data_IF_156979031447
#
_entry.id   IF_156979031447
#
_cell.length_a   1.000
_cell.length_b   1.000
_cell.length_c   1.000
_cell.angle_alpha   90.00
_cell.angle_beta   90.00
_cell.angle_gamma   90.00
#
_symmetry.space_group_name_H-M   'P 1'
#
loop_
_entity.id
_entity.type
_entity.pdbx_description
1 polymer ?
#
# COMPACT_ATOMS: atom_id res chain seq x y z
N UNK A 1 77.35 -28.21 19.13
CA UNK A 1 76.74 -27.72 20.49
C UNK A 1 75.85 -26.31 20.17
N UNK A 2 74.37 -26.29 20.72
CA UNK A 2 73.83 -25.26 20.73
C UNK A 2 74.50 -23.64 20.20
N UNK A 3 73.56 -22.98 19.52
CA UNK A 3 73.36 -21.44 19.55
C UNK A 3 71.77 -21.09 19.32
N UNK A 4 71.29 -20.26 20.34
CA UNK A 4 70.46 -19.56 20.14
C UNK A 4 68.81 -19.65 19.46
N UNK A 5 68.07 -19.43 20.54
CA UNK A 5 66.97 -18.48 20.42
C UNK A 5 66.88 -17.15 20.21
N UNK A 6 65.89 -16.01 19.69
CA UNK A 6 64.60 -16.62 20.21
C UNK A 6 63.46 -15.86 18.68
N UNK A 7 61.95 -15.76 19.24
CA UNK A 7 61.11 -15.29 18.81
C UNK A 7 60.51 -15.97 17.35
N UNK A 8 59.34 -16.40 17.37
CA UNK A 8 58.61 -15.98 16.31
C UNK A 8 57.20 -17.10 16.64
N UNK A 9 56.33 -17.49 17.32
CA UNK A 9 55.27 -18.66 16.76
C UNK A 9 54.09 -17.78 18.02
N UNK A 10 53.95 -17.45 17.97
CA UNK A 10 52.37 -16.85 18.72
C UNK A 10 51.66 -16.21 17.40
N UNK A 11 51.07 -16.60 16.97
CA UNK A 11 49.87 -16.65 15.44
C UNK A 11 49.57 -17.44 14.81
N UNK A 12 49.50 -18.84 15.32
CA UNK A 12 48.69 -19.76 14.65
C UNK A 12 47.39 -20.59 15.52
N UNK A 13 46.59 -19.19 15.89
CA UNK A 13 45.21 -19.82 16.31
C UNK A 13 44.01 -18.59 16.15
N UNK A 14 44.50 -18.02 14.99
CA UNK A 14 43.15 -16.98 14.53
C UNK A 14 42.78 -16.70 13.19
N UNK A 15 43.26 -17.96 11.87
CA UNK A 15 42.96 -18.06 10.62
C UNK A 15 42.31 -19.00 10.61
N UNK A 16 41.35 -19.70 11.43
CA UNK A 16 40.68 -20.85 10.96
C UNK A 16 38.91 -20.38 11.40
N UNK A 17 38.70 -19.00 11.83
CA UNK A 17 37.44 -18.68 12.03
C UNK A 17 36.95 -17.26 11.22
N UNK A 18 37.79 -16.89 10.69
CA UNK A 18 37.70 -15.23 9.53
C UNK A 18 37.27 -16.23 8.15
N UNK A 19 37.47 -17.33 7.70
CA UNK A 19 36.72 -18.00 6.17
C UNK A 19 35.72 -18.60 6.43
N UNK A 20 35.18 -18.40 8.03
CA UNK A 20 33.17 -18.91 7.70
C UNK A 20 32.36 -17.62 8.25
N UNK A 21 32.59 -16.46 8.30
CA UNK A 21 31.58 -15.09 7.99
C UNK A 21 32.03 -13.61 7.14
N UNK A 22 32.00 -14.78 5.42
CA UNK A 22 31.49 -13.57 4.62
C UNK A 22 30.93 -14.48 3.84
N UNK A 23 29.66 -14.61 3.68
CA UNK A 23 28.88 -14.73 2.72
C UNK A 23 27.12 -14.90 3.01
N UNK A 24 26.68 -13.93 3.73
CA UNK A 24 25.89 -13.38 3.94
C UNK A 24 25.05 -12.29 2.76
N UNK A 25 25.62 -13.05 1.36
CA UNK A 25 24.51 -11.89 0.23
C UNK A 25 23.65 -12.08 0.31
N UNK A 26 22.47 -10.61 1.20
CA UNK A 26 21.17 -10.79 0.99
C UNK A 26 21.02 -10.55 -0.38
N UNK A 27 19.78 -11.87 -0.61
CA UNK A 27 19.90 -11.60 -2.26
C UNK A 27 19.14 -10.31 -2.86
N UNK A 28 19.76 -9.73 -3.39
CA UNK A 28 18.85 -8.23 -4.23
C UNK A 28 17.70 -9.00 -4.28
N UNK A 29 16.12 -8.04 -4.09
CA UNK A 29 14.59 -8.41 -4.49
C UNK A 29 14.85 -8.81 -5.63
N UNK A 30 13.98 -10.26 -5.41
CA UNK A 30 13.63 -11.05 -6.01
C UNK A 30 13.07 -11.24 -6.96
N UNK A 31 12.99 -11.65 -8.06
CA UNK A 31 11.41 -11.58 -9.30
C UNK A 31 10.03 -11.90 -8.47
N UNK A 32 10.64 -12.86 -7.07
CA UNK A 32 9.34 -13.42 -6.45
C UNK A 32 8.66 -12.44 -5.20
N UNK A 33 9.57 -11.76 -4.76
CA UNK A 33 8.97 -10.53 -3.58
C UNK A 33 8.55 -9.79 -4.92
N UNK A 34 9.18 -8.92 -5.93
CA UNK A 34 8.15 -8.31 -7.40
C UNK A 34 6.82 -8.91 -7.17
N UNK A 35 6.52 -10.12 -7.86
CA UNK A 35 5.37 -10.46 -7.72
C UNK A 35 5.03 -10.44 -6.64
N UNK A 36 4.95 -11.01 -5.65
CA UNK A 36 4.42 -10.42 -4.42
C UNK A 36 3.83 -9.33 -3.92
N UNK A 37 4.96 -8.08 -4.20
CA UNK A 37 4.21 -6.48 -4.10
C UNK A 37 3.53 -6.23 -5.17
N UNK A 38 3.14 -6.98 -6.55
CA UNK A 38 2.34 -6.88 -7.53
C UNK A 38 0.96 -7.72 -6.70
N UNK A 39 1.08 -8.57 -6.26
CA UNK A 39 -0.24 -9.17 -5.48
C UNK A 39 -0.21 -8.40 -4.19
N UNK A 40 0.36 -7.94 -3.80
CA UNK A 40 -0.54 -7.11 -2.55
C UNK A 40 -1.14 -5.90 -3.07
N UNK A 41 -0.88 -4.79 -3.86
CA UNK A 41 -0.92 -4.25 -5.00
C UNK A 41 -2.39 -4.71 -5.35
N UNK A 42 -2.46 -6.00 -5.91
CA UNK A 42 -3.57 -6.38 -6.69
C UNK A 42 -5.21 -6.64 -5.63
N UNK A 43 -4.81 -7.16 -4.13
CA UNK A 43 -5.21 -6.98 -3.17
C UNK A 43 -6.12 -6.01 -3.08
N UNK A 44 -5.10 -4.44 -2.98
CA UNK A 44 -5.55 -3.29 -2.51
C UNK A 44 -6.58 -2.83 -3.76
N UNK A 45 -6.11 -3.30 -4.89
CA UNK A 45 -6.93 -2.76 -6.21
C UNK A 45 -8.49 -3.28 -6.36
N UNK A 46 -8.09 -4.72 -6.28
CA UNK A 46 -9.23 -5.16 -6.56
C UNK A 46 -10.34 -5.41 -5.47
N UNK A 47 -9.98 -4.84 -3.85
CA UNK A 47 -10.84 -4.58 -3.14
C UNK A 47 -11.40 -3.26 -3.45
N UNK A 48 -10.60 -2.17 -3.69
CA UNK A 48 -11.35 -0.98 -3.73
C UNK A 48 -12.48 -0.93 -5.60
N UNK A 49 -12.07 -1.76 -7.07
CA UNK A 49 -12.51 -1.90 -7.77
C UNK A 49 -13.85 -2.53 -7.58
N UNK A 50 -13.95 -3.40 -6.73
CA UNK A 50 -15.06 -4.37 -6.39
C UNK A 50 -16.58 -4.04 -4.74
N UNK A 51 -15.72 -2.91 -4.35
CA UNK A 51 -16.28 -1.86 -3.28
C UNK A 51 -17.11 -0.84 -4.21
N UNK A 52 -16.76 -1.15 -5.26
CA UNK A 52 -17.46 0.16 -6.36
C UNK A 52 -18.66 -0.20 -7.74
N UNK A 53 -18.78 -1.61 -7.39
CA UNK A 53 -19.06 -2.48 -8.60
C UNK A 53 -20.22 -3.73 -7.98
N UNK A 54 -20.11 -3.99 -6.66
CA UNK A 54 -20.95 -5.88 -5.89
C UNK A 54 -21.82 -4.52 -4.79
N UNK A 55 -23.19 -4.87 -5.42
CA UNK A 55 -24.09 -4.99 -4.77
C UNK A 55 -24.93 -6.55 -4.92
N UNK A 56 -24.18 -6.63 -4.59
CA UNK A 56 -25.10 -8.42 -4.81
C UNK A 56 -24.59 -9.27 -3.93
N UNK A 57 -25.60 -10.04 -2.91
CA UNK A 57 -24.93 -10.76 -1.72
C UNK A 57 -24.72 -12.35 -1.76
N UNK A 58 -23.77 -12.57 -1.18
CA UNK A 58 -23.11 -13.67 -1.37
C UNK A 58 -23.62 -14.90 -0.41
N UNK A 59 -24.43 -15.96 -0.82
CA UNK A 59 -25.00 -16.50 -0.02
C UNK A 59 -23.92 -17.38 1.33
N UNK A 60 -22.71 -17.38 1.13
CA UNK A 60 -21.79 -18.12 1.59
C UNK A 60 -21.54 -16.98 2.85
N UNK A 61 -21.96 -15.55 3.03
CA UNK A 61 -21.60 -14.59 3.93
C UNK A 61 -22.82 -14.02 5.05
N UNK A 62 -23.57 -14.68 4.53
CA UNK A 62 -25.00 -14.23 4.98
C UNK A 62 -24.98 -14.16 7.00
N UNK A 63 -24.07 -15.45 7.02
CA UNK A 63 -24.06 -15.58 8.33
C UNK A 63 -22.80 -14.95 9.22
N UNK A 64 -21.97 -14.48 8.33
CA UNK A 64 -20.49 -13.54 8.98
C UNK A 64 -21.14 -12.38 9.86
N UNK A 65 -20.76 -11.95 10.53
CA UNK A 65 -20.28 -10.81 11.18
C UNK A 65 -19.32 -9.36 10.53
N UNK A 66 -19.07 -8.62 10.44
CA UNK A 66 -18.29 -7.19 9.88
C UNK A 66 -18.38 -6.00 10.86
N UNK A 67 -17.54 -5.25 10.84
CA UNK A 67 -17.53 -4.27 11.59
C UNK A 67 -16.72 -3.03 10.64
N UNK A 68 -17.48 -1.58 9.97
CA UNK A 68 -16.94 -0.78 9.51
C UNK A 68 -17.03 0.68 10.52
N UNK A 69 -15.58 0.98 10.40
CA UNK A 69 -15.64 2.22 11.38
C UNK A 69 -15.18 3.28 10.76
N UNK A 70 -15.50 4.71 11.37
CA UNK A 70 -14.46 5.63 11.32
C UNK A 70 -13.97 6.48 12.46
N UNK A 71 -12.77 6.68 12.58
CA UNK A 71 -12.11 7.37 13.85
C UNK A 71 -11.61 8.77 13.80
N UNK A 72 -12.01 9.65 14.04
CA UNK A 72 -12.06 10.84 14.34
C UNK A 72 -11.17 11.40 15.42
N UNK A 73 -10.03 11.51 14.99
CA UNK A 73 -8.65 12.42 16.35
C UNK A 73 -9.01 13.78 16.10
N UNK A 74 -9.11 14.37 17.57
CA UNK A 74 -9.12 15.83 18.18
C UNK A 74 -8.16 16.14 19.13
N UNK A 75 -7.75 17.14 18.82
CA UNK A 75 -7.11 17.48 19.95
C UNK A 75 -7.53 17.56 21.22
N UNK A 76 -8.47 17.78 21.65
CA UNK A 76 -8.99 17.04 23.08
C UNK A 76 -9.97 15.32 23.01
N UNK A 77 -9.87 14.97 21.91
CA UNK A 77 -10.72 13.55 22.08
C UNK A 77 -10.77 12.70 20.94
N UNK A 78 -10.77 11.58 21.09
CA UNK A 78 -10.92 10.88 19.79
C UNK A 78 -13.00 10.11 19.59
N UNK A 79 -13.12 10.10 18.67
CA UNK A 79 -14.59 10.01 18.47
C UNK A 79 -14.69 8.48 17.44
N UNK A 80 -15.24 7.39 17.98
CA UNK A 80 -15.29 6.30 17.07
C UNK A 80 -17.01 6.37 16.54
N UNK A 81 -16.74 5.61 15.34
CA UNK A 81 -18.17 5.62 14.77
C UNK A 81 -18.20 4.59 14.14
N UNK A 82 -18.64 3.56 14.94
CA UNK A 82 -18.70 2.33 14.64
C UNK A 82 -20.29 1.30 14.01
N UNK A 83 -20.49 0.95 12.68
CA UNK A 83 -21.07 -0.20 12.57
C UNK A 83 -20.55 -1.86 13.05
N UNK A 84 -21.57 -2.23 13.52
CA UNK A 84 -21.37 -3.67 13.34
C UNK A 84 -22.57 -4.65 13.17
N UNK A 85 -22.69 -5.53 12.35
CA UNK A 85 -23.79 -6.39 12.14
C UNK A 85 -23.48 -7.72 10.80
N UNK A 86 -24.28 -7.57 10.29
CA UNK A 86 -24.12 -9.10 9.59
C UNK A 86 -23.79 -8.42 8.61
N UNK A 87 -22.69 -8.79 7.89
CA UNK A 87 -21.30 -8.78 6.04
C UNK A 87 -22.66 -8.14 5.42
N UNK A 88 -23.49 -8.92 4.72
CA UNK A 88 -24.26 -8.41 4.12
C UNK A 88 -24.66 -6.93 4.08
N UNK A 89 -25.31 -7.09 5.22
CA UNK A 89 -26.27 -5.73 5.84
C UNK A 89 -25.00 -4.71 6.19
N UNK A 90 -23.71 -4.56 6.16
CA UNK A 90 -22.80 -4.07 6.37
C UNK A 90 -22.65 -3.11 5.17
N UNK A 91 -22.25 -4.45 3.94
CA UNK A 91 -21.93 -3.83 2.83
C UNK A 91 -23.08 -3.07 2.29
N UNK A 92 -24.14 -3.41 2.52
CA UNK A 92 -25.62 -2.47 1.96
C UNK A 92 -25.62 -1.18 2.16
N UNK A 93 -25.47 -1.27 3.45
CA UNK A 93 -25.12 0.45 4.21
C UNK A 93 -24.10 1.15 3.68
N UNK A 94 -23.18 0.42 3.48
CA UNK A 94 -21.37 0.75 3.23
C UNK A 94 -21.72 2.35 2.29
N UNK A 95 -22.39 2.67 1.57
CA UNK A 95 -22.55 3.93 0.78
C UNK A 95 -23.18 4.76 1.35
N UNK A 96 -24.32 4.43 2.63
CA UNK A 96 -25.34 5.57 3.09
C UNK A 96 -24.16 5.70 4.44
N UNK A 97 -23.88 5.12 4.72
CA UNK A 97 -22.86 4.92 6.46
C UNK A 97 -21.64 6.29 5.65
N UNK A 98 -20.85 5.70 4.65
CA UNK A 98 -19.85 7.18 4.37
C UNK A 98 -20.05 8.26 4.08
N UNK A 99 -21.46 8.44 3.78
CA UNK A 99 -22.55 9.64 2.81
C UNK A 99 -22.26 10.46 4.65
N UNK A 100 -23.18 9.52 5.23
CA UNK A 100 -23.80 10.49 6.57
C UNK A 100 -22.72 10.47 7.72
N UNK A 101 -21.24 9.71 7.39
CA UNK A 101 -20.55 10.03 8.92
C UNK A 101 -19.49 9.92 8.29
N UNK A 102 -18.83 10.54 7.13
CA UNK A 102 -17.29 10.76 6.30
C UNK A 102 -17.68 12.01 5.71
N UNK A 103 -18.66 12.60 4.75
CA UNK A 103 -18.79 13.37 3.66
C UNK A 103 -19.58 14.95 4.50
N UNK A 104 -20.69 14.17 5.29
CA UNK A 104 -21.94 15.19 5.24
C UNK A 104 -21.05 15.31 7.25
N UNK A 105 -20.61 14.91 8.27
CA UNK A 105 -20.84 15.00 9.22
C UNK A 105 -19.47 15.88 9.59
N UNK A 106 -20.15 17.01 10.11
CA UNK A 106 -19.69 18.46 10.61
C UNK A 106 -19.37 18.26 12.59
N UNK A 107 -18.05 18.72 12.49
CA UNK A 107 -17.77 18.99 13.61
C UNK A 107 -17.86 20.42 14.02
N UNK A 108 -18.22 20.97 15.17
CA UNK A 108 -18.35 22.27 15.60
C UNK A 108 -17.01 21.85 17.00
N UNK A 109 -17.81 21.71 17.88
CA UNK A 109 -16.98 21.01 19.89
C UNK A 109 -17.09 19.55 19.42
N UNK A 110 -18.32 18.85 19.02
CA UNK A 110 -18.90 17.70 19.23
C UNK A 110 -19.48 17.44 17.70
N UNK A 111 -19.13 16.43 17.81
CA UNK A 111 -20.22 15.60 15.86
C UNK A 111 -21.54 16.75 16.09
N UNK A 112 -21.87 16.72 14.98
CA UNK A 112 -23.19 17.51 14.88
C UNK A 112 -24.09 16.21 13.99
N UNK A 113 -25.08 15.88 14.19
CA UNK A 113 -25.95 14.93 14.05
C UNK A 113 -27.00 15.86 13.40
N UNK A 114 -27.28 16.67 13.16
CA UNK A 114 -28.29 17.21 12.66
C UNK A 114 -29.02 17.30 11.18
N UNK A 115 -28.11 16.89 10.10
CA UNK A 115 -28.13 16.10 9.01
C UNK A 115 -28.64 14.90 9.02
N UNK A 116 -28.52 13.77 10.12
CA UNK A 116 -28.76 12.51 10.17
C UNK A 116 -30.67 12.25 9.98
N UNK A 117 -31.16 11.79 9.27
CA UNK A 117 -32.75 11.65 9.43
C UNK A 117 -33.20 10.94 10.62
N UNK A 118 -34.00 11.65 11.48
CA UNK A 118 -34.63 11.28 13.12
C UNK A 118 -34.88 9.87 13.35
N UNK A 119 -35.18 9.37 12.52
CA UNK A 119 -35.79 7.68 12.43
C UNK A 119 -35.09 7.07 12.71
N UNK A 120 -33.71 7.41 12.27
CA UNK A 120 -32.27 6.50 12.87
C UNK A 120 -31.89 6.50 14.07
N UNK A 121 -32.36 7.58 14.63
CA UNK A 121 -32.30 7.28 15.94
C UNK A 121 -32.66 6.60 16.82
N UNK A 122 -31.34 5.70 18.00
CA UNK A 122 -31.72 4.91 18.71
C UNK A 122 -31.73 5.27 19.90
N UNK A 123 -32.56 5.13 21.01
CA UNK A 123 -31.52 5.65 22.53
C UNK A 123 -30.59 4.87 22.85
N UNK A 124 -29.66 5.59 23.90
CA UNK A 124 -28.88 4.69 24.39
C UNK A 124 -28.37 4.44 25.56
N UNK A 125 -28.08 3.39 25.99
CA UNK A 125 -28.57 2.76 27.68
C UNK A 125 -27.15 2.44 28.27
N UNK A 126 -26.08 3.11 27.34
CA UNK A 126 -24.51 2.79 27.65
C UNK A 126 -24.10 4.08 28.49
N UNK A 127 -23.16 3.65 29.26
CA UNK A 127 -22.45 5.28 29.94
C UNK A 127 -21.56 5.64 28.95
N UNK A 128 -20.69 4.94 28.10
CA UNK A 128 -19.90 6.00 27.19
C UNK A 128 -20.35 6.49 25.47
N UNK A 129 -21.01 5.40 25.28
CA UNK A 129 -22.09 5.84 23.74
C UNK A 129 -23.12 6.98 24.25
N UNK A 130 -22.58 7.96 23.19
CA UNK A 130 -22.96 9.20 22.95
C UNK A 130 -24.21 9.23 21.94
N UNK A 131 -23.99 8.76 20.82
CA UNK A 131 -25.05 8.27 20.12
C UNK A 131 -25.25 6.62 19.51
N UNK A 132 -26.51 6.25 19.04
CA UNK A 132 -26.48 5.17 18.71
C UNK A 132 -27.81 5.46 17.30
N UNK A 133 -27.41 4.61 16.42
CA UNK A 133 -28.55 5.17 15.03
C UNK A 133 -28.69 3.53 14.56
N UNK A 134 -29.72 3.42 13.90
CA UNK A 134 -30.19 2.12 12.92
C UNK A 134 -30.67 2.80 11.51
N UNK A 135 -29.66 2.39 10.84
CA UNK A 135 -29.49 2.85 9.45
C UNK A 135 -29.82 1.16 8.84
N UNK A 136 -31.48 1.31 9.05
CA UNK A 136 -32.41 0.08 8.29
C UNK A 136 -31.70 -0.93 8.80
N UNK A 137 -31.88 -1.39 10.17
CA UNK A 137 -31.21 -2.97 10.56
C UNK A 137 -30.03 -2.67 11.24
N UNK A 138 -29.15 -1.93 10.57
CA UNK A 138 -27.75 -1.71 11.30
C UNK A 138 -27.65 -1.04 11.91
N UNK A 139 -26.87 -1.38 13.85
CA UNK A 139 -26.86 -0.40 14.33
C UNK A 139 -25.20 0.30 14.17
N UNK A 140 -25.54 1.81 14.31
CA UNK A 140 -24.28 2.46 14.21
C UNK A 140 -24.05 3.28 15.98
N UNK A 141 -22.97 2.65 16.52
CA UNK A 141 -22.38 3.37 17.64
C UNK A 141 -21.76 4.67 17.19
N UNK A 142 -21.83 5.39 18.47
CA UNK A 142 -20.55 6.89 18.62
C UNK A 142 -20.22 6.63 20.03
N UNK A 143 -19.19 6.69 20.17
CA UNK A 143 -18.21 6.63 21.75
C UNK A 143 -17.10 7.79 21.52
N UNK A 144 -17.16 8.31 22.60
CA UNK A 144 -16.04 9.65 22.79
C UNK A 144 -15.17 8.43 23.55
N UNK A 145 -13.80 8.87 23.44
CA UNK A 145 -12.49 8.36 24.24
C UNK A 145 -11.48 9.91 24.47
N UNK A 146 -10.78 9.81 25.65
CA UNK A 146 -9.71 10.74 25.72
C UNK A 146 -8.89 11.07 24.27
N UNK A 147 -7.99 12.41 24.25
CA UNK A 147 -7.20 12.33 22.95
C UNK A 147 -6.13 10.89 23.22
N UNK A 148 -5.43 10.98 21.85
CA UNK A 148 -4.48 10.02 21.23
C UNK A 148 -4.53 8.82 22.10
N UNK A 149 -5.91 8.36 21.46
CA UNK A 149 -6.30 6.67 21.14
C UNK A 149 -5.29 6.27 19.97
N UNK A 150 -4.27 5.03 20.73
CA UNK A 150 -4.24 4.64 19.25
C UNK A 150 -4.99 3.47 18.70
N UNK A 151 -4.78 3.74 16.83
CA UNK A 151 -5.69 3.21 16.04
C UNK A 151 -5.34 1.61 16.28
N UNK A 152 -4.31 1.35 16.11
CA UNK A 152 -3.92 -0.36 15.75
C UNK A 152 -4.97 -0.85 16.99
N UNK A 153 -4.21 -0.64 18.04
CA UNK A 153 -5.19 -1.04 19.75
C UNK A 153 -5.99 -1.34 19.32
N UNK A 154 -7.14 -0.23 19.08
CA UNK A 154 -8.97 -0.59 18.54
C UNK A 154 -8.80 -1.77 17.55
N UNK A 155 -8.13 -1.59 16.52
CA UNK A 155 -8.67 -2.46 15.32
C UNK A 155 -8.38 -3.67 15.71
N UNK A 156 -7.18 -4.07 16.29
CA UNK A 156 -6.99 -5.07 16.76
C UNK A 156 -8.02 -5.73 18.36
N UNK A 157 -8.53 -4.95 18.94
CA UNK A 157 -9.44 -5.42 20.03
C UNK A 157 -10.96 -5.73 18.83
N UNK A 158 -11.30 -5.00 17.90
CA UNK A 158 -12.19 -5.31 17.01
C UNK A 158 -12.37 -6.54 16.07
N UNK A 159 -11.06 -6.57 16.03
CA UNK A 159 -10.73 -8.27 15.36
C UNK A 159 -11.02 -9.27 16.40
N UNK A 160 -10.36 -9.12 17.31
CA UNK A 160 -11.03 -10.15 18.56
C UNK A 160 -12.38 -10.09 18.69
N UNK A 161 -13.48 -9.44 18.45
CA UNK A 161 -14.80 -9.29 18.63
C UNK A 161 -14.97 -10.06 17.81
N UNK A 162 -14.48 -10.00 16.57
CA UNK A 162 -14.65 -10.91 15.16
C UNK A 162 -14.09 -12.28 15.20
N UNK A 163 -13.14 -12.63 15.90
CA UNK A 163 -12.63 -13.84 16.21
C UNK A 163 -11.82 -13.80 14.86
N UNK A 164 -11.51 -12.81 14.39
CA UNK A 164 -10.54 -12.73 13.12
C UNK A 164 -9.08 -13.39 13.69
N UNK A 165 -8.60 -14.20 12.89
CA UNK A 165 -6.97 -14.34 12.88
C UNK A 165 -6.34 -13.22 12.65
N UNK A 166 -4.96 -12.80 13.42
CA UNK A 166 -3.91 -11.41 12.65
C UNK A 166 -3.59 -11.31 11.69
N UNK A 167 -3.74 -12.49 10.70
CA UNK A 167 -3.29 -12.83 9.05
C UNK A 167 -4.46 -12.42 8.55
N UNK A 168 -5.83 -12.03 8.86
CA UNK A 168 -6.99 -11.59 7.82
C UNK A 168 -6.81 -10.08 7.49
N UNK A 169 -6.90 -9.82 5.87
CA UNK A 169 -6.94 -9.08 5.43
C UNK A 169 -7.97 -7.82 6.32
N UNK A 170 -7.08 -6.32 6.38
CA UNK A 170 -8.59 -5.21 6.56
C UNK A 170 -8.30 -4.28 5.89
N UNK A 171 -9.27 -3.27 5.58
CA UNK A 171 -9.21 -2.22 4.84
C UNK A 171 -8.87 -0.83 6.26
N UNK A 172 -7.67 -0.09 5.99
CA UNK A 172 -7.85 1.08 6.58
C UNK A 172 -7.42 2.17 5.56
N UNK A 173 -7.87 2.98 5.34
CA UNK A 173 -7.87 4.32 5.10
C UNK A 173 -7.49 5.72 6.00
N UNK A 174 -6.34 6.55 5.48
CA UNK A 174 -6.27 7.68 6.55
C UNK A 174 -6.72 8.80 5.25
N UNK A 175 -7.48 9.78 5.99
CA UNK A 175 -8.08 11.25 5.43
C UNK A 175 -7.34 12.57 6.35
N UNK A 176 -7.13 13.80 6.32
CA UNK A 176 -7.36 14.97 6.81
C UNK A 176 -6.04 14.57 7.84
N UNK A 177 -4.89 14.40 6.70
CA UNK A 177 -3.55 14.45 7.61
C UNK A 177 -3.78 13.44 8.76
N UNK A 178 -3.69 12.25 8.66
CA UNK A 178 -4.10 11.15 9.52
C UNK A 178 -5.43 11.69 10.72
N UNK A 179 -6.10 12.78 10.48
CA UNK A 179 -6.93 13.00 11.64
C UNK A 179 -8.25 12.28 11.81
N UNK A 180 -8.56 11.22 10.35
CA UNK A 180 -9.73 10.55 10.07
C UNK A 180 -9.20 9.38 9.52
N UNK A 181 -9.77 8.01 9.73
CA UNK A 181 -9.29 6.93 9.73
C UNK A 181 -10.93 6.19 9.30
N UNK A 182 -10.62 5.26 8.28
CA UNK A 182 -11.80 4.43 7.59
C UNK A 182 -11.26 2.85 8.29
N UNK A 183 -12.23 2.08 8.53
CA UNK A 183 -11.69 1.22 8.94
C UNK A 183 -12.98 -0.15 8.94
N UNK A 184 -12.18 -1.23 7.48
CA UNK A 184 -13.49 -2.31 7.52
C UNK A 184 -12.96 -3.66 7.87
N UNK A 185 -13.39 -4.57 8.64
CA UNK A 185 -13.16 -6.02 8.83
C UNK A 185 -14.14 -7.20 9.04
N UNK A 186 -13.69 -8.05 8.65
CA UNK A 186 -14.34 -9.24 8.17
C UNK A 186 -15.05 -9.12 7.09
N UNK A 187 -14.43 -8.60 6.05
CA UNK A 187 -15.21 -8.54 4.58
C UNK A 187 -14.83 -9.92 4.22
N UNK A 188 -15.74 -10.72 3.44
CA UNK A 188 -15.39 -11.66 2.91
C UNK A 188 -14.70 -10.99 1.98
N UNK A 189 -13.34 -11.98 1.48
CA UNK A 189 -12.84 -12.06 0.06
C UNK A 189 -13.95 -12.28 -0.72
N UNK A 190 -14.31 -11.23 -1.51
CA UNK A 190 -15.18 -11.67 -2.91
C UNK A 190 -14.94 -13.16 -3.07
N UNK A 191 -15.75 -14.04 -2.93
CA UNK A 191 -15.62 -15.36 -3.61
C UNK A 191 -15.60 -15.53 -5.02
N UNK A 192 -14.22 -15.47 -5.40
CA UNK A 192 -14.04 -15.22 -6.59
C UNK A 192 -14.59 -16.66 -7.48
N UNK A 193 -15.90 -16.32 -8.48
CA UNK A 193 -15.58 -16.42 -9.58
C UNK A 193 -13.76 -16.30 -10.26
N UNK A 194 -13.33 -16.90 -10.34
CA UNK A 194 -11.67 -16.52 -10.94
C UNK A 194 -12.00 -15.07 -11.25
N UNK A 195 -11.11 -14.23 -10.40
CA UNK A 195 -10.99 -12.27 -11.06
C UNK A 195 -10.34 -12.77 -12.62
N UNK A 196 -10.82 -12.61 -13.51
CA UNK A 196 -10.11 -12.23 -14.50
C UNK A 196 -9.12 -11.29 -13.98
N UNK A 197 -7.45 -11.41 -14.31
CA UNK A 197 -6.37 -10.29 -13.87
C UNK A 197 -6.86 -9.37 -14.07
N UNK A 198 -6.97 -8.01 -13.66
CA UNK A 198 -7.28 -6.49 -14.05
C UNK A 198 -7.07 -6.65 -15.15
N UNK A 199 -7.27 -6.55 -16.67
CA UNK A 199 -7.04 -6.66 -17.55
C UNK A 199 -5.94 -5.86 -18.15
N UNK A 200 -4.60 -6.41 -18.13
CA UNK A 200 -3.24 -5.18 -17.84
C UNK A 200 -3.31 -4.21 -19.41
N UNK A 201 -3.40 -3.71 -19.09
CA UNK A 201 -3.34 -2.45 -20.68
C UNK A 201 -1.97 -2.59 -21.32
N UNK A 202 -1.72 -3.11 -21.95
CA UNK A 202 -0.79 -3.38 -23.02
C UNK A 202 -0.01 -2.44 -22.83
N UNK A 203 1.33 -1.99 -23.15
CA UNK A 203 2.10 -1.08 -22.87
C UNK A 203 2.29 -0.29 -24.43
N UNK A 204 1.66 -0.54 -25.37
CA UNK A 204 2.12 -0.39 -26.66
C UNK A 204 0.24 0.30 -26.62
N UNK A 205 -0.52 -0.04 -25.58
CA UNK A 205 -2.09 0.81 -25.26
C UNK A 205 -1.72 2.47 -25.15
N UNK A 206 -0.89 2.73 -24.49
CA UNK A 206 -0.59 4.11 -23.54
C UNK A 206 0.69 4.76 -23.78
N UNK A 207 1.70 4.29 -24.63
CA UNK A 207 3.13 4.54 -24.35
C UNK A 207 4.07 4.11 -25.39
N UNK A 208 4.56 5.07 -26.30
CA UNK A 208 5.70 4.65 -27.08
C UNK A 208 6.82 4.88 -26.66
N UNK A 209 7.57 3.56 -26.53
CA UNK A 209 9.07 3.01 -26.34
C UNK A 209 10.12 3.59 -27.20
N UNK A 210 11.24 4.19 -26.55
CA UNK A 210 12.22 4.76 -27.82
C UNK A 210 12.89 3.71 -28.44
N UNK A 211 13.28 3.40 -30.20
CA UNK A 211 13.51 2.74 -30.65
C UNK A 211 14.98 2.34 -30.52
N UNK A 212 15.37 3.06 -29.83
CA UNK A 212 17.05 2.94 -29.34
C UNK A 212 17.17 2.85 -27.74
N UNK A 213 16.29 1.93 -26.97
CA UNK A 213 16.54 1.79 -25.73
C UNK A 213 17.62 0.58 -25.34
N UNK A 214 18.54 0.64 -24.77
CA UNK A 214 19.09 0.03 -24.18
C UNK A 214 18.77 -1.44 -23.34
N UNK A 215 17.33 -1.27 -23.14
CA UNK A 215 16.62 -2.23 -21.60
C UNK A 215 15.51 -3.21 -23.17
N UNK A 216 15.52 -4.34 -22.61
CA UNK A 216 15.48 -5.68 -23.31
C UNK A 216 13.74 -5.52 -22.88
N UNK A 217 13.00 -5.81 -23.74
CA UNK A 217 11.79 -6.20 -23.46
C UNK A 217 11.61 -7.72 -23.05
N UNK A 218 11.48 -7.72 -21.32
CA UNK A 218 11.10 -9.12 -20.93
C UNK A 218 9.44 -10.61 -21.57
N UNK A 219 9.27 -11.47 -21.44
CA UNK A 219 8.65 -11.96 -22.63
C UNK A 219 7.25 -12.29 -21.59
N UNK A 220 7.76 -12.52 -20.22
CA UNK A 220 6.28 -12.15 -19.16
C UNK A 220 7.04 -11.00 -18.56
N UNK A 221 5.78 -10.35 -18.27
CA UNK A 221 5.29 -9.21 -16.87
C UNK A 221 5.53 -10.00 -16.04
N UNK A 222 5.98 -9.12 -14.81
CA UNK A 222 5.79 -9.66 -13.97
C UNK A 222 4.31 -8.92 -12.83
N UNK A 223 3.34 -10.02 -12.65
CA UNK A 223 2.66 -9.43 -12.04
C UNK A 223 1.57 -8.13 -12.83
N UNK A 224 1.38 -7.26 -12.03
CA UNK A 224 0.43 -5.58 -12.75
C UNK A 224 1.66 -4.80 -13.74
N UNK A 225 2.70 -5.43 -14.04
CA UNK A 225 3.08 -4.43 -14.72
C UNK A 225 3.01 -4.64 -16.45
N UNK A 226 2.34 -3.55 -17.00
CA UNK A 226 2.09 -3.23 -18.14
C UNK A 226 3.44 -4.08 -19.46
N UNK A 227 4.24 -3.38 -18.63
CA UNK A 227 5.35 -4.81 -19.54
C UNK A 227 7.05 -4.04 -18.36
N UNK A 228 7.99 -4.82 -18.72
CA UNK A 228 8.79 -5.44 -17.82
C UNK A 228 10.31 -5.86 -18.88
N UNK A 229 11.38 -4.29 -18.67
CA UNK A 229 12.48 -4.95 -19.02
C UNK A 229 13.80 -4.77 -17.87
N UNK A 230 14.42 -5.67 -18.73
CA UNK A 230 16.01 -6.02 -18.12
C UNK A 230 17.09 -5.29 -19.19
N UNK A 231 18.29 -4.89 -18.32
CA UNK A 231 19.44 -4.66 -18.67
C UNK A 231 20.77 -5.21 -17.90
N UNK A 232 21.71 -5.71 -18.28
CA UNK A 232 22.57 -5.67 -17.60
C UNK A 232 23.78 -4.83 -17.45
N UNK A 233 24.36 -4.46 -16.67
CA UNK A 233 25.55 -3.81 -16.54
C UNK A 233 26.50 -4.24 -15.38
N UNK A 234 27.60 -4.30 -16.01
CA UNK A 234 28.51 -5.12 -15.21
C UNK A 234 28.15 -6.38 -14.46
N UNK A 235 27.89 -7.58 -15.26
CA UNK A 235 27.32 -8.33 -15.01
C UNK A 235 26.24 -8.55 -14.31
N UNK A 236 25.77 -7.82 -13.56
CA UNK A 236 24.55 -7.47 -12.98
C UNK A 236 23.17 -7.17 -13.58
N UNK A 237 22.06 -7.52 -13.32
CA UNK A 237 20.66 -7.54 -13.87
C UNK A 237 20.05 -6.38 -13.24
N UNK A 238 19.11 -5.50 -13.85
CA UNK A 238 18.22 -4.38 -13.56
C UNK A 238 17.19 -4.40 -14.32
N UNK A 239 16.25 -4.36 -13.80
CA UNK A 239 14.97 -4.36 -14.06
C UNK A 239 14.08 -3.40 -13.92
N UNK A 240 13.08 -2.67 -15.03
CA UNK A 240 12.34 -1.99 -15.14
C UNK A 240 10.82 -2.55 -15.23
N UNK A 241 10.05 -2.12 -14.55
CA UNK A 241 8.56 -2.41 -14.12
C UNK A 241 7.89 -0.81 -14.75
N UNK A 242 6.57 -1.32 -16.09
CA UNK A 242 5.42 -0.09 -16.08
C UNK A 242 4.64 -0.66 -15.49
N UNK A 243 3.79 0.31 -14.74
CA UNK A 243 2.50 0.06 -13.87
C UNK A 243 1.93 1.13 -14.26
N UNK A 244 0.35 0.88 -14.06
CA UNK A 244 -0.79 1.69 -14.52
C UNK A 244 -1.53 1.60 -13.17
N UNK A 245 -1.82 2.79 -12.48
CA UNK A 245 -2.13 2.19 -11.61
C UNK A 245 -3.58 3.89 -11.59
N UNK A 246 -4.60 3.46 -10.76
CA UNK A 246 -5.86 4.32 -10.57
C UNK A 246 -5.71 5.51 -9.83
N UNK A 247 -5.97 6.95 -10.02
CA UNK A 247 -5.07 8.30 -9.77
C UNK A 247 -6.13 8.69 -8.36
N UNK A 248 -7.48 7.49 -8.12
CA UNK A 248 -7.79 7.47 -6.91
C UNK A 248 -7.62 6.88 -5.68
N UNK A 249 -6.51 6.27 -5.78
CA UNK A 249 -5.40 5.73 -4.78
C UNK A 249 -4.81 6.88 -4.46
N UNK A 250 -4.36 7.41 -3.22
CA UNK A 250 -3.71 8.52 -2.45
C UNK A 250 -1.80 7.90 -3.35
N UNK A 251 -1.13 8.69 -4.24
CA UNK A 251 0.16 8.55 -3.84
C UNK A 251 0.77 8.41 -2.93
N UNK A 252 0.41 8.65 -1.39
CA UNK A 252 1.15 8.21 -0.13
C UNK A 252 0.69 6.58 0.31
N UNK A 253 -0.12 6.25 -0.27
CA UNK A 253 -0.62 4.67 0.06
C UNK A 253 -0.15 3.97 -1.16
N UNK A 254 0.32 4.27 -2.27
CA UNK A 254 0.87 3.82 -3.27
C UNK A 254 2.35 3.38 -2.76
N UNK A 255 3.02 4.79 -2.36
CA UNK A 255 4.23 5.07 -1.81
C UNK A 255 4.56 4.17 -0.41
N UNK A 256 3.98 4.59 0.50
CA UNK A 256 3.93 3.36 1.52
C UNK A 256 3.79 1.89 1.43
N UNK A 257 2.99 1.22 0.70
CA UNK A 257 3.57 0.12 0.41
C UNK A 257 4.68 -0.39 0.22
N UNK A 258 5.52 0.17 -1.25
CA UNK A 258 6.69 0.13 -1.44
C UNK A 258 7.93 0.71 -0.14
N UNK A 259 7.73 1.69 0.74
CA UNK A 259 8.33 1.48 2.29
C UNK A 259 8.19 0.58 2.96
N UNK A 260 7.07 0.76 3.32
CA UNK A 260 6.75 -1.03 4.27
C UNK A 260 7.57 -1.95 4.33
N UNK A 261 7.36 -2.44 2.62
CA UNK A 261 8.37 -3.41 2.09
C UNK A 261 9.79 -4.01 1.89
N UNK A 262 10.50 -2.26 2.21
CA UNK A 262 11.74 -2.24 2.12
C UNK A 262 12.03 -2.00 3.77
N UNK A 263 11.20 -2.07 4.65
CA UNK A 263 11.06 -1.64 6.11
C UNK A 263 11.02 -1.00 6.94
N UNK A 264 10.67 0.36 5.81
CA UNK A 264 11.10 1.86 5.93
C UNK A 264 9.27 2.39 6.40
N UNK A 265 9.67 3.21 7.10
CA UNK A 265 8.69 3.95 7.97
C UNK A 265 7.73 4.57 6.76
N UNK A 266 6.53 4.28 7.41
CA UNK A 266 5.70 4.62 6.04
C UNK A 266 5.38 6.60 6.28
N UNK A 267 6.08 6.87 7.16
CA UNK A 267 5.68 8.33 7.65
C UNK A 267 7.23 9.12 7.12
N UNK A 268 7.99 8.53 6.59
CA UNK A 268 9.62 8.65 6.00
C UNK A 268 9.12 9.83 5.22
N UNK A 269 9.65 10.74 4.77
CA UNK A 269 9.93 11.64 3.09
C UNK A 269 10.60 10.93 2.59
N UNK A 270 10.25 10.88 1.34
CA UNK A 270 11.29 10.24 0.53
C UNK A 270 11.87 11.57 -0.32
N UNK A 271 13.22 11.85 -0.61
CA UNK A 271 13.43 12.69 -1.70
C UNK A 271 13.05 12.25 -2.68
N UNK A 272 12.72 13.86 -3.60
CA UNK A 272 12.08 13.97 -4.83
C UNK A 272 13.02 15.04 -5.94
N UNK A 273 12.81 14.27 -6.88
CA UNK A 273 13.75 14.52 -8.01
C UNK A 273 12.82 15.02 -9.19
N UNK A 274 12.54 16.02 -9.62
CA UNK A 274 11.85 16.28 -10.92
C UNK A 274 12.47 15.79 -12.59
N UNK A 275 11.95 15.31 -13.34
CA UNK A 275 12.92 15.25 -14.41
C UNK A 275 11.36 15.42 -15.69
N UNK A 276 11.76 16.64 -16.68
CA UNK A 276 10.90 16.68 -17.44
C UNK A 276 11.46 15.97 -19.31
N UNK A 277 10.62 14.91 -19.78
CA UNK A 277 10.79 14.20 -20.67
C UNK A 277 10.87 14.81 -22.30
N UNK A 278 11.36 14.70 -23.12
CA UNK A 278 11.59 15.14 -24.57
C UNK A 278 10.12 15.30 -24.69
N UNK A 279 9.30 14.72 -24.59
CA UNK A 279 7.73 14.74 -24.85
C UNK A 279 7.01 15.97 -23.74
N UNK A 280 7.60 16.65 -22.93
CA UNK A 280 6.92 17.65 -22.14
C UNK A 280 6.38 17.17 -21.04
N UNK A 281 7.09 15.86 -20.65
CA UNK A 281 5.98 15.19 -19.73
C UNK A 281 6.67 15.42 -18.17
N UNK A 282 5.95 15.82 -17.33
CA UNK A 282 6.64 16.19 -15.72
C UNK A 282 6.42 14.76 -15.12
N UNK A 283 7.97 14.36 -14.84
CA UNK A 283 8.03 13.17 -13.85
C UNK A 283 8.39 13.59 -12.58
N UNK A 284 7.59 12.80 -11.50
CA UNK A 284 8.72 12.76 -9.80
C UNK A 284 9.56 11.25 -9.79
N UNK A 285 10.97 11.62 -9.57
CA UNK A 285 11.52 10.77 -9.06
C UNK A 285 11.86 10.49 -7.79
N UNK A 286 11.29 9.31 -7.08
CA UNK A 286 11.42 8.68 -5.95
C UNK A 286 12.69 8.03 -5.40
N UNK A 287 13.02 8.08 -4.68
CA UNK A 287 14.08 7.77 -4.33
C UNK A 287 13.84 6.37 -3.07
N UNK A 288 13.72 4.75 -3.24
CA UNK A 288 13.66 4.46 -1.79
C UNK A 288 15.02 3.45 -1.48
N UNK A 289 15.56 3.41 -0.87
CA UNK A 289 16.59 2.53 0.22
C UNK A 289 16.80 2.03 1.35
N UNK A 290 17.61 1.25 1.80
CA UNK A 290 17.89 0.60 3.01
C UNK A 290 19.02 0.16 2.83
N UNK A 291 20.49 -0.41 3.64
CA UNK A 291 21.37 -0.92 3.35
C UNK A 291 21.27 -2.12 2.90
N UNK A 292 19.94 -2.66 2.02
CA UNK A 292 19.89 -4.10 1.69
C UNK A 292 19.15 -4.20 0.07
N UNK A 293 18.48 -2.36 0.11
CA UNK A 293 18.09 -2.43 -1.31
C UNK A 293 17.85 -0.96 -1.61
N UNK A 294 17.78 -1.13 -2.80
CA UNK A 294 17.36 0.28 -3.23
C UNK A 294 16.62 0.08 -4.76
N UNK A 295 15.43 1.05 -4.49
CA UNK A 295 14.50 1.52 -5.77
C UNK A 295 14.49 3.07 -6.34
N UNK A 296 14.33 3.04 -7.58
CA UNK A 296 13.98 4.10 -7.95
C UNK A 296 12.58 4.48 -8.88
N UNK A 297 11.84 5.25 -8.18
CA UNK A 297 10.28 5.46 -9.27
C UNK A 297 10.41 6.64 -9.80
N UNK A 298 10.05 6.55 -11.18
CA UNK A 298 9.44 7.57 -11.51
C UNK A 298 7.66 7.78 -11.67
N UNK A 299 7.46 8.99 -11.73
CA UNK A 299 6.19 8.90 -11.33
C UNK A 299 5.57 9.85 -12.60
N UNK A 300 4.59 9.89 -13.44
CA UNK A 300 3.83 10.66 -14.15
C UNK A 300 2.07 10.62 -13.80
N UNK A 301 1.68 11.74 -12.81
CA UNK A 301 0.33 11.98 -12.99
C UNK A 301 -0.08 12.10 -14.10
N UNK A 302 -1.45 11.44 -14.30
CA UNK A 302 -2.47 11.60 -15.34
C UNK A 302 -4.03 11.92 -14.39
N UNK A 303 -5.15 12.39 -15.75
CA UNK A 303 -6.49 12.40 -14.90
C UNK A 303 -6.72 11.34 -14.31
N UNK A 304 -6.86 10.39 -14.47
CA UNK A 304 -7.80 9.03 -14.37
C UNK A 304 -6.55 8.12 -13.85
N UNK A 305 -5.31 7.98 -13.92
CA UNK A 305 -4.47 7.05 -13.50
C UNK A 305 -3.09 7.73 -13.34
N UNK A 306 -2.02 6.92 -12.46
CA UNK A 306 -0.82 7.28 -12.68
C UNK A 306 -0.26 6.11 -13.18
N UNK A 307 1.02 6.86 -14.20
CA UNK A 307 2.11 6.50 -14.95
C UNK A 307 3.28 5.69 -13.91
N UNK A 308 3.78 4.85 -13.74
CA UNK A 308 4.87 4.45 -12.47
C UNK A 308 6.18 3.43 -13.83
N UNK A 309 7.25 4.39 -13.41
CA UNK A 309 8.60 3.54 -13.72
C UNK A 309 9.18 3.00 -12.73
N UNK A 310 9.26 1.85 -12.25
CA UNK A 310 10.24 1.79 -11.35
C UNK A 310 11.23 0.65 -11.81
N UNK A 311 12.42 1.26 -11.38
CA UNK A 311 13.87 0.48 -11.42
C UNK A 311 13.95 0.03 -10.40
N UNK A 312 14.64 -1.50 -10.56
CA UNK A 312 15.12 -2.45 -9.46
C UNK A 312 16.29 -3.24 -9.72
N UNK A 313 17.02 -3.41 -8.94
CA UNK A 313 18.42 -4.01 -9.35
C UNK A 313 19.14 -4.71 -8.14
N UNK A 314 20.52 -4.55 -7.85
CA UNK A 314 21.47 -4.89 -6.80
C UNK A 314 21.77 -3.66 -6.06
N UNK A 315 21.77 -3.49 -4.29
CA UNK A 315 21.98 -2.48 -3.81
C UNK A 315 23.10 -1.98 -3.80
N UNK A 316 24.03 -1.19 -3.55
CA UNK A 316 23.14 -0.04 -4.11
C UNK A 316 23.14 0.14 -5.79
N UNK A 317 22.39 0.95 -6.23
CA UNK A 317 22.16 0.71 -7.60
C UNK A 317 22.86 1.64 -8.14
N UNK A 318 23.94 0.79 -9.47
CA UNK A 318 24.48 1.41 -9.97
C UNK A 318 24.44 2.84 -10.50
N UNK A 319 25.28 4.08 -10.39
CA UNK A 319 25.34 5.46 -10.95
C UNK A 319 24.55 5.12 -12.77
N UNK A 320 25.51 3.85 -13.35
CA UNK A 320 25.13 3.97 -15.05
C UNK A 320 23.50 3.55 -15.09
N UNK A 321 22.43 2.49 -13.96
CA UNK A 321 21.84 1.98 -14.37
C UNK A 321 20.53 3.49 -13.74
N UNK A 322 20.52 4.33 -13.29
CA UNK A 322 19.88 5.13 -12.46
C UNK A 322 20.13 6.18 -13.69
N UNK A 323 21.35 6.43 -14.83
CA UNK A 323 21.38 7.37 -15.55
C UNK A 323 20.41 6.96 -16.92
N UNK A 324 20.70 5.50 -17.52
CA UNK A 324 19.89 4.91 -18.19
C UNK A 324 18.60 4.69 -18.26
N UNK A 325 17.97 4.38 -16.72
CA UNK A 325 17.06 4.94 -16.53
C UNK A 325 16.26 6.17 -16.39
N UNK A 326 16.94 7.11 -15.86
CA UNK A 326 16.51 8.49 -16.30
C UNK A 326 16.25 8.70 -18.18
N UNK A 327 17.37 8.28 -18.97
CA UNK A 327 17.37 8.22 -20.27
C UNK A 327 16.09 7.69 -21.01
N UNK A 328 15.96 6.32 -20.27
CA UNK A 328 14.69 5.90 -20.47
C UNK A 328 13.33 6.87 -20.35
N UNK A 329 13.47 6.86 -19.44
CA UNK A 329 12.01 8.00 -19.29
C UNK A 329 11.96 9.36 -19.86
N UNK A 330 13.35 9.88 -20.26
CA UNK A 330 13.11 10.82 -20.93
C UNK A 330 12.68 11.33 -22.10
N UNK A 331 12.80 9.63 -23.09
CA UNK A 331 12.67 9.16 -24.32
C UNK A 331 11.36 8.54 -24.48
N UNK A 332 10.54 8.11 -23.47
CA UNK A 332 9.55 7.74 -22.95
C UNK A 332 8.48 8.91 -23.45
N UNK A 333 7.42 8.22 -24.13
CA UNK A 333 5.91 8.79 -24.41
C UNK A 333 4.92 8.56 -23.99
N UNK A 334 4.36 9.03 -23.09
CA UNK A 334 2.77 8.49 -22.59
C UNK A 334 1.53 8.80 -23.25
N UNK A 335 0.92 8.36 -24.22
CA UNK A 335 0.01 8.93 -25.08
C UNK A 335 -1.39 8.92 -24.44
N UNK A 336 -1.69 8.14 -23.60
CA UNK A 336 -2.83 8.41 -23.09
C UNK A 336 -3.17 7.91 -21.56
N UNK A 337 -3.41 9.20 -21.26
CA UNK A 337 -2.85 9.74 -19.38
C UNK A 337 -3.89 10.26 -18.60
#
# INVERSE_FOLDING_TARGET
>A
MKNKLPVLLSFIALFAVVAFLIRFDPDPITDQEVANLSQAIDTVFASREQAQNNTQSNPATANLESIMAIIYRRPDATWFIKARGKTDLVNQQAVEFNRLFVDELKFTDKPDFSHIPKDYLSGSNEQMRIATFNLNGLEVSVTRLGANQDVESNIQRWRGQLNMPESTPQFVKFLDNNNTVLVRLNQPVPQQSAPQPPQQEKLDEFAELPENSNWTAMEASAGMASATFEQSIDGQSYQVAVLRLPANVPLETILGIWKERLGIAAEQSLPTEKLTSQSAQEWNLFTIQNDKNHIVIAMLSGTNRYTFLRLSGPAPLAAKSIDEFKQLISDLKITSN
#
